data_IF_530330478812
#
_entry.id   IF_530330478812
#
_cell.length_a   1.000
_cell.length_b   1.000
_cell.length_c   1.000
_cell.angle_alpha   90.00
_cell.angle_beta   90.00
_cell.angle_gamma   90.00
#
_symmetry.space_group_name_H-M   'P 1'
#
loop_
_entity.id
_entity.type
_entity.pdbx_description
1 polymer ?
#
# COMPACT_ATOMS: atom_id res chain seq x y z
N UNK A 1 -14.74 18.80 -7.92
CA UNK A 1 -13.67 17.38 -8.92
C UNK A 1 -14.60 16.81 -10.00
N UNK A 2 -14.25 16.74 -11.37
CA UNK A 2 -15.12 16.17 -12.19
C UNK A 2 -15.03 14.80 -12.48
N UNK A 3 -15.63 14.22 -13.17
CA UNK A 3 -16.06 12.62 -13.27
C UNK A 3 -14.81 12.42 -14.83
N UNK A 4 -13.86 12.09 -14.92
CA UNK A 4 -13.03 11.84 -15.61
C UNK A 4 -13.03 10.80 -16.64
N UNK A 5 -13.58 10.13 -16.06
CA UNK A 5 -14.00 8.56 -16.60
C UNK A 5 -15.26 7.82 -15.70
N UNK A 6 -16.54 8.65 -16.09
CA UNK A 6 -18.05 8.07 -16.20
C UNK A 6 -18.31 6.63 -16.05
N UNK A 7 -17.67 5.97 -17.00
CA UNK A 7 -17.93 5.05 -17.76
C UNK A 7 -17.25 3.90 -16.83
N UNK A 8 -16.02 3.81 -16.04
CA UNK A 8 -15.10 3.32 -15.06
C UNK A 8 -16.27 3.24 -13.33
N UNK A 9 -16.82 2.14 -13.41
CA UNK A 9 -17.11 2.18 -11.74
C UNK A 9 -15.59 1.52 -11.14
N UNK A 10 -15.64 2.18 -10.01
CA UNK A 10 -14.39 2.16 -9.09
C UNK A 10 -15.12 1.71 -7.61
N UNK A 11 -14.18 0.63 -7.58
CA UNK A 11 -14.26 -0.14 -6.46
C UNK A 11 -13.11 0.31 -5.29
N UNK A 12 -13.37 0.31 -4.20
CA UNK A 12 -12.15 0.54 -2.68
C UNK A 12 -12.46 -0.08 -1.81
N UNK A 13 -11.39 -1.43 -1.80
CA UNK A 13 -11.55 -2.07 -0.48
C UNK A 13 -11.02 -1.51 0.30
N UNK A 14 -11.49 -1.52 2.03
CA UNK A 14 -9.79 -1.09 3.14
C UNK A 14 -10.38 -2.68 3.83
N UNK A 15 -8.73 -3.35 4.07
CA UNK A 15 -8.80 -4.30 5.00
C UNK A 15 -7.93 -3.85 6.19
N UNK A 16 -8.32 -4.05 7.51
CA UNK A 16 -7.55 -4.11 8.76
C UNK A 16 -6.95 -5.53 9.29
N UNK A 17 -5.82 -5.23 9.90
CA UNK A 17 -5.53 -6.80 10.36
C UNK A 17 -4.62 -6.96 11.34
N UNK A 18 -4.60 -7.90 12.30
CA UNK A 18 -3.26 -7.81 12.83
C UNK A 18 -2.37 -8.89 12.66
N UNK A 19 -1.27 -8.78 12.54
CA UNK A 19 0.20 -9.95 12.19
C UNK A 19 0.95 -10.28 13.05
N UNK A 20 1.36 -11.02 13.50
CA UNK A 20 1.97 -12.15 13.86
C UNK A 20 4.23 -12.45 13.67
N UNK A 21 3.92 -11.56 12.71
CA UNK A 21 5.46 -11.52 11.86
C UNK A 21 5.78 -10.04 11.94
N UNK A 22 7.17 -9.85 11.84
CA UNK A 22 8.44 -8.64 11.95
C UNK A 22 7.87 -8.47 10.52
N UNK A 23 7.93 -6.73 10.51
CA UNK A 23 7.92 -6.62 9.04
C UNK A 23 8.66 -5.06 9.07
N UNK A 24 9.72 -5.57 7.78
CA UNK A 24 10.73 -4.56 7.70
C UNK A 24 9.87 -4.01 6.02
N UNK A 25 11.17 -3.28 5.51
CA UNK A 25 11.19 -2.59 3.75
C UNK A 25 11.04 -4.16 3.00
N UNK A 26 11.76 -5.41 2.88
CA UNK A 26 11.49 -6.11 2.38
C UNK A 26 10.36 -7.16 2.26
N UNK A 27 9.76 -6.92 3.09
CA UNK A 27 8.41 -7.74 3.74
C UNK A 27 7.71 -6.94 2.82
N UNK A 28 7.22 -5.76 3.05
CA UNK A 28 6.42 -5.12 2.38
C UNK A 28 6.43 -5.01 0.76
N UNK A 29 8.02 -4.64 0.36
CA UNK A 29 7.98 -5.29 -1.00
C UNK A 29 7.08 -6.35 -2.05
N UNK A 30 7.80 -7.62 -1.10
CA UNK A 30 7.54 -8.95 -1.37
C UNK A 30 5.94 -8.85 -1.71
N UNK A 31 4.80 -8.46 -0.32
CA UNK A 31 3.79 -8.38 -0.15
C UNK A 31 3.17 -7.70 -1.38
N UNK A 32 3.55 -6.22 -1.64
CA UNK A 32 3.28 -5.89 -3.18
C UNK A 32 2.99 -6.33 -4.35
N UNK A 33 4.68 -7.07 -4.47
CA UNK A 33 5.14 -7.98 -5.81
C UNK A 33 3.95 -9.26 -5.86
N UNK A 34 3.39 -9.60 -4.51
CA UNK A 34 2.71 -10.87 -4.40
C UNK A 34 1.60 -10.80 -5.08
N UNK A 35 0.66 -9.83 -4.09
CA UNK A 35 -0.30 -9.22 -3.97
C UNK A 35 -1.04 -8.36 -5.91
N UNK A 36 -0.21 -8.12 -6.44
CA UNK A 36 -0.33 -7.32 -7.71
C UNK A 36 -0.23 -8.44 -8.74
N UNK A 37 1.16 -9.95 -8.39
CA UNK A 37 0.83 -10.60 -9.43
C UNK A 37 -0.72 -11.96 -9.19
N UNK A 38 -0.51 -11.82 -7.92
CA UNK A 38 -1.95 -13.23 -7.50
C UNK A 38 -3.59 -12.30 -7.99
N UNK A 39 -3.24 -10.88 -8.39
CA UNK A 39 -4.89 -10.06 -8.85
C UNK A 39 -4.82 -10.20 -10.00
N UNK A 40 -3.28 -10.21 -10.91
CA UNK A 40 -3.33 -9.84 -12.16
C UNK A 40 -3.51 -8.50 -12.58
N UNK A 41 -2.52 -7.60 -12.11
CA UNK A 41 -2.90 -5.98 -11.30
C UNK A 41 -1.27 -5.56 -11.87
N UNK A 42 -1.67 -4.38 -12.66
CA UNK A 42 -0.29 -3.38 -13.57
C UNK A 42 0.06 -2.55 -13.02
N UNK A 43 1.61 -2.60 -12.50
CA UNK A 43 2.00 -0.67 -11.56
C UNK A 43 2.78 -0.27 -12.20
N UNK A 44 2.58 0.91 -12.30
CA UNK A 44 3.55 2.28 -13.33
C UNK A 44 4.85 2.03 -12.38
N UNK A 45 5.30 2.00 -11.51
CA UNK A 45 6.22 2.50 -10.86
C UNK A 45 6.39 1.41 -9.27
N UNK A 46 8.10 1.69 -9.29
CA UNK A 46 8.47 0.89 -8.11
C UNK A 46 7.67 1.57 -7.15
N UNK A 47 7.20 0.44 -5.67
CA UNK A 47 6.89 0.85 -3.92
C UNK A 47 7.57 1.92 -3.69
N UNK A 48 6.96 2.71 -3.00
CA UNK A 48 7.15 3.69 -2.04
C UNK A 48 7.24 3.45 -0.93
N UNK A 49 7.90 2.93 0.27
CA UNK A 49 8.24 2.88 1.08
C UNK A 49 8.92 3.85 2.48
N UNK A 50 8.04 4.59 2.94
CA UNK A 50 8.50 5.65 4.17
C UNK A 50 8.30 5.19 5.57
N UNK A 51 9.50 5.43 6.57
CA UNK A 51 9.81 5.33 7.47
C UNK A 51 9.43 6.90 8.15
N UNK A 52 8.35 6.67 9.05
CA UNK A 52 8.30 8.43 9.44
C UNK A 52 9.42 8.18 10.82
N UNK A 53 10.39 8.57 10.63
CA UNK A 53 11.72 8.70 11.89
C UNK A 53 11.39 9.37 12.77
N UNK A 54 10.64 8.49 13.70
CA UNK A 54 9.61 8.93 14.78
C UNK A 54 9.49 10.97 14.92
N UNK A 55 9.01 10.38 13.87
CA UNK A 55 7.89 12.07 13.85
C UNK A 55 6.66 12.25 14.40
N UNK A 56 6.53 11.24 14.84
CA UNK A 56 4.91 10.61 15.39
C UNK A 56 5.19 10.37 16.62
N UNK A 57 4.24 9.59 17.30
CA UNK A 57 4.43 8.84 18.63
C UNK A 57 5.34 7.26 18.72
N UNK A 58 6.14 7.20 19.36
CA UNK A 58 6.97 5.93 18.93
C UNK A 58 5.91 4.41 18.94
N UNK A 59 4.85 4.33 19.91
CA UNK A 59 4.21 3.07 19.59
C UNK A 59 2.82 2.94 18.18
N UNK A 60 3.57 3.95 17.43
CA UNK A 60 3.30 4.29 16.21
C UNK A 60 4.07 4.66 15.00
N UNK A 61 5.23 3.85 15.31
CA UNK A 61 6.46 3.98 14.27
C UNK A 61 6.10 3.12 13.45
N UNK A 62 6.10 3.36 12.10
CA UNK A 62 6.06 1.84 11.54
C UNK A 62 6.38 2.42 10.21
N UNK A 63 5.61 2.02 8.90
CA UNK A 63 5.84 2.12 7.62
C UNK A 63 4.13 2.60 7.20
N UNK A 64 4.68 3.80 6.52
CA UNK A 64 3.60 4.38 5.03
C UNK A 64 4.17 3.74 4.13
N UNK A 65 3.48 3.08 3.38
CA UNK A 65 4.17 2.44 1.78
C UNK A 65 2.66 2.69 0.63
N UNK A 66 2.85 2.84 -0.41
CA UNK A 66 2.15 2.53 -1.92
C UNK A 66 2.59 2.52 -3.08
N UNK A 67 1.71 1.41 -3.46
CA UNK A 67 2.35 1.26 -4.45
C UNK A 67 1.52 1.53 -5.95
N UNK A 68 1.65 2.40 -7.20
CA UNK A 68 1.02 3.14 -8.01
C UNK A 68 0.51 1.89 -9.14
N UNK A 69 -0.40 1.88 -9.39
CA UNK A 69 -1.13 1.24 -10.73
C UNK A 69 -1.65 2.03 -11.41
N UNK A 70 -2.23 1.70 -13.00
CA UNK A 70 -2.32 2.05 -14.37
C UNK A 70 -3.69 3.49 -14.06
N UNK A 71 -4.58 3.14 -12.97
CA UNK A 71 -5.67 4.00 -13.05
C UNK A 71 -5.84 4.16 -11.30
N UNK A 72 -4.74 3.47 -10.50
CA UNK A 72 -4.88 3.69 -8.84
C UNK A 72 -4.10 3.61 -8.27
N UNK A 73 -4.34 2.84 -7.06
CA UNK A 73 -2.55 2.67 -6.06
C UNK A 73 -3.22 1.51 -5.11
N UNK A 74 -2.77 1.01 -3.88
CA UNK A 74 -2.81 0.43 -2.75
C UNK A 74 -2.07 0.98 -2.05
N UNK A 75 -2.26 1.64 -1.13
CA UNK A 75 -2.12 2.66 0.19
C UNK A 75 -1.68 0.96 1.06
N UNK A 76 -0.70 0.86 2.06
CA UNK A 76 -0.53 0.43 3.04
C UNK A 76 0.01 1.03 4.53
N UNK A 77 -0.61 0.85 5.59
CA UNK A 77 -0.03 1.60 6.29
C UNK A 77 0.28 0.30 7.87
N UNK A 78 1.65 0.18 8.10
CA UNK A 78 1.69 -0.82 8.89
C UNK A 78 2.38 -0.01 10.46
N UNK A 79 2.05 -1.11 11.84
CA UNK A 79 2.20 -0.58 13.02
C UNK A 79 3.57 -1.66 13.41
N UNK A 80 4.66 -1.38 14.25
CA UNK A 80 5.24 -2.08 14.63
C UNK A 80 5.86 -1.74 15.79
#
# INVERSE_FOLDING_TARGET
MENLAPEIVRQRLLIEGLYRIDVDEATIRDFFKKLVEELGLRTYAEPTIFVPNNLGRKENSGFDAFVPLIDSGISLYVWT
#
